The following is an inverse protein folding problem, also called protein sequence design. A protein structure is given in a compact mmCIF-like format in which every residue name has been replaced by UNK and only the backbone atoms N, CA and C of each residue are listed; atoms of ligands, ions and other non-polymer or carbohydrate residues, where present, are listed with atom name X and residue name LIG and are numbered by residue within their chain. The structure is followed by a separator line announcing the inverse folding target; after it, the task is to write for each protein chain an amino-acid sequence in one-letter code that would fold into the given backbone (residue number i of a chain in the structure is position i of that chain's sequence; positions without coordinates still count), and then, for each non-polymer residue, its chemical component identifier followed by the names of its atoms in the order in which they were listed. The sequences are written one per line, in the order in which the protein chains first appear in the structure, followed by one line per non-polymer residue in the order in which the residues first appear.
data_IF_145190576261
#
_entry.id   IF_145190576261
#
_cell.length_a   1.000
_cell.length_b   1.000
_cell.length_c   1.000
_cell.angle_alpha   90.00
_cell.angle_beta   90.00
_cell.angle_gamma   90.00
#
_symmetry.space_group_name_H-M   'P 1'
#
loop_
_entity.id
_entity.type
_entity.pdbx_description
1 polymer ?
#
# COMPACT_ATOMS: atom_id res chain seq x y z
N UNK A 1 -52.57 -17.44 7.89
CA UNK A 1 -51.80 -16.90 8.72
C UNK A 1 -50.45 -17.02 8.58
N UNK A 2 -50.20 -16.39 8.97
CA UNK A 2 -48.27 -15.96 8.79
C UNK A 2 -47.79 -16.49 9.58
N UNK A 3 -46.47 -17.03 10.11
CA UNK A 3 -46.10 -17.03 11.62
C UNK A 3 -45.08 -15.99 11.64
N UNK A 4 -44.71 -15.58 12.79
CA UNK A 4 -44.15 -14.58 13.34
C UNK A 4 -42.84 -15.11 13.26
N UNK A 5 -41.89 -13.83 13.02
CA UNK A 5 -40.18 -14.11 12.80
C UNK A 5 -39.85 -13.88 14.23
N UNK A 6 -39.41 -15.01 14.96
CA UNK A 6 -38.54 -14.90 15.92
C UNK A 6 -37.12 -13.91 15.66
N UNK A 7 -37.41 -12.08 16.12
CA UNK A 7 -36.41 -11.91 16.37
C UNK A 7 -34.47 -12.25 17.40
N UNK A 8 -34.26 -13.07 16.49
CA UNK A 8 -32.60 -13.81 17.47
C UNK A 8 -32.07 -12.78 17.86
N UNK A 9 -31.97 -13.07 19.42
CA UNK A 9 -31.32 -12.37 19.91
C UNK A 9 -29.74 -12.22 19.74
N UNK A 10 -29.47 -11.27 19.26
CA UNK A 10 -28.17 -10.57 19.49
C UNK A 10 -27.52 -11.33 20.48
N UNK A 11 -25.91 -11.89 19.90
CA UNK A 11 -25.14 -12.33 21.11
C UNK A 11 -24.39 -11.37 21.29
N UNK A 12 -24.50 -11.48 23.12
CA UNK A 12 -24.04 -11.23 23.73
C UNK A 12 -22.41 -10.52 23.46
N UNK A 13 -22.19 -9.10 23.17
CA UNK A 13 -20.63 -8.79 23.05
C UNK A 13 -19.80 -8.64 23.76
N UNK A 14 -18.56 -9.87 23.34
CA UNK A 14 -17.46 -10.19 24.67
C UNK A 14 -17.04 -9.08 24.59
N UNK A 15 -16.80 -8.94 26.28
CA UNK A 15 -15.69 -7.45 26.84
C UNK A 15 -14.84 -7.56 25.70
N UNK A 16 -14.28 -6.30 25.59
CA UNK A 16 -13.11 -5.68 24.33
C UNK A 16 -11.68 -6.42 25.28
N UNK A 17 -10.89 -6.75 24.58
CA UNK A 17 -9.58 -6.98 25.43
C UNK A 17 -9.21 -5.57 25.98
N UNK A 18 -8.53 -5.82 27.39
CA UNK A 18 -8.19 -5.08 28.28
C UNK A 18 -7.02 -4.32 27.04
N UNK A 19 -7.50 -2.68 27.09
CA UNK A 19 -6.47 -1.87 26.44
C UNK A 19 -5.19 -1.69 27.32
N UNK A 20 -3.91 -1.66 27.11
CA UNK A 20 -3.12 -1.45 27.42
C UNK A 20 -2.27 -0.26 26.51
N UNK A 21 -2.00 1.04 27.58
CA UNK A 21 -1.94 2.09 27.26
C UNK A 21 -0.98 2.80 28.07
N UNK A 22 0.34 3.76 27.26
CA UNK A 22 1.01 4.43 28.28
C UNK A 22 0.72 5.33 28.93
N UNK A 23 0.81 6.08 29.79
CA UNK A 23 0.63 7.04 30.62
C UNK A 23 1.46 7.95 31.06
N UNK A 24 1.33 9.29 31.57
CA UNK A 24 2.56 9.93 31.74
C UNK A 24 2.64 9.61 33.52
N UNK A 25 3.44 9.53 34.35
CA UNK A 25 3.22 9.34 35.78
C UNK A 25 3.72 10.42 37.06
N UNK A 26 4.62 10.61 36.11
CA UNK A 26 5.18 12.15 37.27
C UNK A 26 6.01 13.15 35.75
N UNK A 27 6.39 14.09 36.21
CA UNK A 27 7.67 14.85 35.66
C UNK A 27 8.45 15.60 36.71
N UNK A 28 9.77 15.41 36.64
CA UNK A 28 11.09 16.11 37.59
C UNK A 28 11.77 16.60 36.50
N UNK A 29 11.84 18.49 37.36
CA UNK A 29 12.38 19.31 37.06
C UNK A 29 13.50 19.74 37.64
N UNK A 30 14.96 19.35 37.09
CA UNK A 30 15.96 20.54 37.87
C UNK A 30 16.57 21.50 37.18
N UNK A 31 16.35 22.45 38.05
CA UNK A 31 16.75 24.02 37.73
C UNK A 31 16.21 24.72 36.54
N UNK A 32 14.74 24.64 36.33
CA UNK A 32 14.14 24.64 34.97
C UNK A 32 13.63 25.89 35.14
N UNK A 33 13.39 26.77 34.34
CA UNK A 33 12.77 28.37 34.31
C UNK A 33 12.80 28.51 35.93
N UNK A 34 11.28 28.66 36.17
CA UNK A 34 10.80 29.36 37.66
C UNK A 34 11.76 28.39 38.88
N UNK A 35 11.88 26.62 38.15
CA UNK A 35 11.80 25.45 39.26
C UNK A 35 13.28 25.93 39.77
N UNK A 36 13.81 26.04 40.95
CA UNK A 36 14.91 25.71 41.30
C UNK A 36 15.39 24.37 42.19
N UNK A 37 16.51 23.92 41.93
CA UNK A 37 16.70 22.44 42.21
C UNK A 37 16.02 21.26 41.77
N UNK A 38 15.48 20.59 42.49
CA UNK A 38 14.85 19.06 41.93
C UNK A 38 13.69 19.10 42.50
N UNK A 39 12.76 19.16 41.49
CA UNK A 39 11.36 19.44 41.70
C UNK A 39 10.33 18.25 41.34
N UNK A 40 9.24 17.23 41.64
CA UNK A 40 8.67 16.71 41.26
C UNK A 40 7.67 16.63 41.46
N UNK A 41 6.96 16.69 40.03
CA UNK A 41 4.97 16.89 39.75
C UNK A 41 4.77 15.99 39.71
N UNK A 42 3.42 15.08 40.66
CA UNK A 42 3.03 13.87 40.10
C UNK A 42 2.77 13.50 41.57
N UNK A 43 2.63 12.21 42.19
CA UNK A 43 1.86 11.53 40.48
C UNK A 43 0.51 12.03 39.97
N UNK A 44 0.74 11.79 38.29
CA UNK A 44 -0.66 12.03 37.76
C UNK A 44 -1.38 11.09 37.84
N UNK A 45 -2.61 11.42 37.71
CA UNK A 45 -3.91 10.40 36.91
C UNK A 45 -4.07 9.74 35.64
N UNK A 46 -4.60 8.33 35.89
CA UNK A 46 -4.51 7.90 34.17
C UNK A 46 -5.18 8.30 33.32
N UNK A 47 -6.34 9.34 34.13
CA UNK A 47 -7.39 9.86 32.65
C UNK A 47 -7.06 11.50 32.65
N UNK A 48 -7.05 12.01 33.88
CA UNK A 48 -7.31 13.52 34.42
C UNK A 48 -6.47 14.18 35.46
N UNK A 49 -5.72 15.10 35.30
CA UNK A 49 -4.85 15.71 36.43
C UNK A 49 -5.24 17.14 36.07
N UNK A 50 -5.31 17.96 37.16
CA UNK A 50 -5.34 19.25 36.69
C UNK A 50 -4.14 20.24 37.87
N UNK A 51 -3.40 21.06 37.22
CA UNK A 51 -2.87 22.08 38.03
C UNK A 51 -2.74 23.26 38.43
N UNK A 52 -3.37 23.52 39.72
CA UNK A 52 -3.82 24.85 39.92
C UNK A 52 -2.97 25.65 40.85
N UNK A 53 -2.61 26.78 40.92
CA UNK A 53 -1.86 27.67 41.51
C UNK A 53 -2.06 28.81 41.29
N UNK A 54 -1.80 30.43 41.91
CA UNK A 54 -2.10 31.45 41.85
C UNK A 54 -0.95 32.14 40.35
N UNK A 55 -1.19 32.88 40.18
CA UNK A 55 -0.62 33.37 38.78
C UNK A 55 1.20 33.95 39.38
N UNK A 56 1.65 33.71 38.21
CA UNK A 56 3.01 33.75 38.74
C UNK A 56 3.57 32.38 39.63
N UNK A 57 2.94 31.10 39.86
CA UNK A 57 3.31 30.20 40.64
C UNK A 57 4.09 29.11 39.52
N UNK A 58 4.24 29.01 38.44
CA UNK A 58 5.25 28.26 37.64
C UNK A 58 4.01 27.14 36.78
N UNK A 59 2.38 27.57 36.78
CA UNK A 59 1.71 26.51 36.19
C UNK A 59 1.98 26.36 34.55
N UNK A 60 2.34 27.16 34.14
CA UNK A 60 2.37 27.32 32.66
C UNK A 60 3.94 26.57 32.28
N UNK A 61 4.82 26.83 33.00
CA UNK A 61 6.67 26.25 33.23
C UNK A 61 6.22 24.85 32.86
N UNK A 62 4.99 24.23 33.89
CA UNK A 62 5.13 22.88 33.41
C UNK A 62 4.95 22.40 32.27
N UNK A 63 3.67 23.05 31.37
CA UNK A 63 3.85 22.62 29.94
C UNK A 63 4.73 23.13 29.20
N UNK A 64 5.83 24.21 29.20
CA UNK A 64 7.21 24.38 28.91
C UNK A 64 7.85 23.78 29.15
N UNK A 65 8.06 22.82 30.08
CA UNK A 65 8.79 21.33 30.09
C UNK A 65 8.54 19.99 29.48
N UNK A 66 6.83 20.13 29.44
CA UNK A 66 6.42 18.65 28.08
C UNK A 66 6.77 19.17 27.04
N UNK A 67 6.54 20.60 26.95
CA UNK A 67 7.39 20.98 24.80
C UNK A 67 8.59 20.72 25.04
N UNK A 68 9.80 21.40 26.08
CA UNK A 68 11.00 21.17 26.06
C UNK A 68 11.46 19.87 25.51
N UNK A 69 11.07 19.07 26.27
CA UNK A 69 11.54 17.22 26.48
C UNK A 69 10.47 16.67 24.88
N UNK A 70 9.69 17.10 24.43
CA UNK A 70 9.19 16.60 23.56
C UNK A 70 9.68 17.07 22.35
N UNK A 71 10.88 18.32 22.41
CA UNK A 71 11.35 18.55 21.06
C UNK A 71 11.29 19.71 20.48
N UNK A 72 10.52 20.71 20.77
CA UNK A 72 10.07 21.91 20.48
C UNK A 72 11.54 22.67 20.66
N UNK A 73 11.37 23.70 19.81
CA UNK A 73 12.28 25.05 20.05
C UNK A 73 12.09 25.88 20.89
N UNK A 74 12.86 26.40 21.44
CA UNK A 74 12.66 27.42 22.39
C UNK A 74 11.86 28.25 22.20
N UNK A 75 11.73 29.09 21.43
CA UNK A 75 10.92 30.47 20.43
C UNK A 75 9.82 29.85 21.09
N UNK A 76 9.05 28.48 20.50
CA UNK A 76 7.38 28.29 21.24
C UNK A 76 7.65 28.26 22.83
N UNK A 77 8.84 28.73 23.40
CA UNK A 77 8.25 28.34 24.99
C UNK A 77 8.97 29.39 25.62
N UNK A 78 8.19 30.70 24.82
CA UNK A 78 8.39 31.96 24.99
C UNK A 78 9.73 32.58 24.93
N UNK A 79 10.69 31.63 24.98
CA UNK A 79 12.69 31.97 25.16
C UNK A 79 12.81 31.85 23.88
N UNK A 80 14.12 33.01 23.67
CA UNK A 80 14.71 32.77 22.60
C UNK A 80 15.71 31.78 22.03
N UNK A 81 16.62 31.47 23.26
CA UNK A 81 17.61 30.83 23.56
C UNK A 81 17.20 29.18 24.55
N UNK A 82 17.78 28.10 24.55
CA UNK A 82 17.78 27.44 24.92
C UNK A 82 18.34 27.12 26.77
N UNK A 83 19.48 28.42 26.50
CA UNK A 83 20.25 29.31 27.78
C UNK A 83 19.43 29.37 29.26
N UNK A 84 18.08 30.13 27.96
CA UNK A 84 16.99 31.07 28.99
C UNK A 84 16.18 29.84 29.93
N UNK A 85 16.39 28.43 29.16
CA UNK A 85 15.46 27.71 29.91
C UNK A 85 16.24 27.33 31.23
N UNK A 86 17.11 27.62 31.83
CA UNK A 86 17.85 27.33 32.72
C UNK A 86 17.44 28.33 34.33
N UNK A 87 17.46 28.01 35.49
CA UNK A 87 16.78 28.37 36.53
C UNK A 87 17.59 29.48 36.66
N UNK A 88 17.82 30.76 36.77
CA UNK A 88 18.50 32.00 36.88
C UNK A 88 17.98 32.87 38.70
N UNK A 89 18.64 33.03 39.05
CA UNK A 89 18.06 33.29 40.63
C UNK A 89 19.19 35.24 40.77
N UNK A 90 18.58 35.95 40.97
CA UNK A 90 19.48 37.30 40.96
C UNK A 90 20.33 37.18 42.20
N UNK A 91 21.74 37.31 42.25
CA UNK A 91 22.83 37.11 43.38
C UNK A 91 23.23 35.68 43.23
N UNK A 92 22.67 34.55 42.62
CA UNK A 92 23.22 33.29 42.58
C UNK A 92 24.12 32.75 41.51
N UNK A 93 25.21 32.21 41.87
CA UNK A 93 25.56 31.88 40.70
C UNK A 93 24.93 30.61 39.73
N UNK A 94 24.67 30.98 38.30
CA UNK A 94 23.47 29.89 37.57
C UNK A 94 24.02 28.63 37.46
N UNK A 95 23.27 27.79 37.93
CA UNK A 95 23.36 25.89 37.30
C UNK A 95 24.17 26.31 35.92
N UNK A 96 24.95 25.05 35.36
CA UNK A 96 25.92 25.10 33.96
C UNK A 96 24.52 24.40 33.51
N UNK A 97 23.35 23.86 33.69
CA UNK A 97 22.34 22.89 32.65
C UNK A 97 21.08 22.74 33.74
N UNK A 98 20.27 22.65 32.98
CA UNK A 98 18.67 22.51 33.42
C UNK A 98 18.33 20.88 32.67
N UNK A 99 17.75 19.96 33.87
CA UNK A 99 17.20 18.65 32.95
C UNK A 99 15.64 18.93 33.17
N UNK A 100 14.70 18.10 32.20
CA UNK A 100 13.18 17.71 32.59
C UNK A 100 13.17 16.76 32.21
N UNK A 101 13.12 15.62 33.26
CA UNK A 101 12.73 14.15 32.57
C UNK A 101 10.82 13.84 33.15
N UNK A 102 10.34 13.34 32.04
CA UNK A 102 9.32 12.32 31.35
C UNK A 102 9.03 11.16 32.01
N UNK A 103 8.34 10.53 33.09
CA UNK A 103 8.47 9.22 33.64
C UNK A 103 7.10 8.84 32.48
N UNK A 104 7.02 7.80 32.05
CA UNK A 104 5.98 6.96 31.92
C UNK A 104 5.95 5.41 32.06
N UNK A 105 5.04 4.97 32.28
CA UNK A 105 4.40 3.73 32.46
C UNK A 105 3.34 3.02 31.47
N UNK A 106 3.49 1.67 31.74
CA UNK A 106 2.47 1.34 30.98
C UNK A 106 1.02 1.02 32.08
N UNK A 107 0.10 0.86 31.89
CA UNK A 107 -0.84 0.71 32.50
C UNK A 107 -2.06 -0.27 31.76
N UNK A 108 -3.13 -0.88 32.29
CA UNK A 108 -4.22 -1.66 31.62
C UNK A 108 -5.58 -1.33 32.63
N UNK A 109 -6.59 -0.97 31.72
CA UNK A 109 -7.25 -0.21 32.76
C UNK A 109 -9.19 -1.26 32.70
N UNK A 110 -9.16 -1.12 33.66
CA UNK A 110 -10.15 -1.72 33.58
C UNK A 110 -11.54 -1.40 33.02
N UNK A 111 -12.61 -2.02 32.36
CA UNK A 111 -13.46 -1.47 31.80
C UNK A 111 -14.98 -0.85 32.31
N UNK A 112 -14.57 -1.09 33.96
CA UNK A 112 -16.30 -0.79 34.20
C UNK A 112 -15.74 -0.02 35.24
N UNK A 113 -14.18 0.57 35.61
CA UNK A 113 -13.61 1.36 37.38
C UNK A 113 -12.41 1.88 36.67
N UNK A 114 -12.57 2.63 37.96
CA UNK A 114 -11.48 3.79 37.34
C UNK A 114 -9.97 3.09 38.30
N UNK A 115 -9.98 1.94 38.46
CA UNK A 115 -8.99 0.85 38.62
C UNK A 115 -7.99 0.49 37.34
N UNK A 116 -6.56 0.45 37.79
CA UNK A 116 -5.74 0.21 36.97
C UNK A 116 -4.77 -0.84 37.74
N UNK A 117 -4.40 -1.67 36.71
CA UNK A 117 -2.93 -2.57 36.36
C UNK A 117 -2.06 -1.88 36.17
N UNK A 118 -0.72 -1.56 36.99
CA UNK A 118 0.55 -1.08 36.35
C UNK A 118 1.23 -2.67 35.88
N UNK A 119 1.72 -2.32 34.50
CA UNK A 119 2.53 -3.52 33.67
C UNK A 119 3.69 -3.33 34.87
N UNK A 120 4.40 -4.62 35.05
CA UNK A 120 5.65 -4.57 35.86
C UNK A 120 6.91 -4.13 34.36
N UNK A 121 7.69 -3.43 35.26
CA UNK A 121 9.40 -3.46 33.95
C UNK A 121 8.56 -2.39 32.83
N UNK A 122 7.43 -1.77 32.80
CA UNK A 122 7.24 -0.46 31.99
C UNK A 122 7.56 0.92 32.03
N UNK A 123 8.16 0.94 32.99
CA UNK A 123 9.01 2.54 33.17
C UNK A 123 9.95 2.90 32.15
N UNK A 124 9.46 3.89 31.48
CA UNK A 124 10.31 4.69 30.85
C UNK A 124 10.56 6.19 30.70
N UNK A 125 11.51 6.43 31.14
CA UNK A 125 12.11 7.78 31.38
C UNK A 125 12.91 8.08 30.71
N UNK A 126 12.27 9.50 30.22
CA UNK A 126 12.78 10.81 29.12
C UNK A 126 13.37 11.51 29.57
N UNK A 127 14.63 11.82 29.33
CA UNK A 127 15.45 12.99 30.12
C UNK A 127 16.20 14.11 28.72
N UNK A 128 15.77 15.34 29.07
CA UNK A 128 16.16 16.35 27.91
C UNK A 128 17.00 17.13 28.52
N UNK A 129 18.74 17.38 28.76
CA UNK A 129 19.32 18.43 29.11
C UNK A 129 19.11 19.70 28.47
N UNK A 130 19.27 20.79 29.01
CA UNK A 130 19.55 21.71 27.88
C UNK A 130 21.26 22.59 28.53
N UNK A 131 22.06 22.54 28.37
CA UNK A 131 23.04 23.51 28.48
C UNK A 131 23.39 24.95 28.07
N UNK A 132 24.13 25.80 29.04
CA UNK A 132 24.39 27.28 28.80
C UNK A 132 25.25 27.44 27.61
N UNK A 133 26.12 26.61 26.66
CA UNK A 133 26.30 26.57 25.50
C UNK A 133 24.96 26.37 24.10
N UNK A 134 24.18 26.27 24.79
CA UNK A 134 22.89 26.44 23.55
C UNK A 134 22.93 24.91 23.53
N UNK A 135 23.71 23.77 23.82
CA UNK A 135 23.35 22.55 23.22
C UNK A 135 22.44 21.79 24.11
N UNK A 136 21.88 20.67 23.68
CA UNK A 136 20.64 19.76 24.30
C UNK A 136 21.17 18.54 24.32
N UNK A 137 20.42 17.25 24.92
CA UNK A 137 20.97 16.18 24.94
C UNK A 137 19.77 15.34 25.39
N UNK A 138 19.97 14.34 24.76
CA UNK A 138 18.41 13.20 25.47
C UNK A 138 19.48 12.28 25.92
N UNK A 139 18.29 11.31 27.11
CA UNK A 139 18.86 9.77 27.02
C UNK A 139 17.32 9.96 27.15
N UNK A 140 17.39 8.49 26.91
CA UNK A 140 15.98 7.02 27.39
C UNK A 140 16.79 6.44 28.28
N UNK A 141 16.22 5.90 29.44
CA UNK A 141 16.47 5.12 30.50
C UNK A 141 17.77 5.39 30.73
N UNK A 142 18.24 6.53 31.12
CA UNK A 142 19.91 6.65 31.00
C UNK A 142 20.62 6.69 30.38
N UNK A 143 20.29 5.80 29.28
CA UNK A 143 21.08 5.63 27.75
C UNK A 143 21.17 6.92 26.52
N UNK A 144 21.65 7.60 26.14
CA UNK A 144 21.95 8.66 25.15
C UNK A 144 21.55 7.63 24.12
N UNK A 145 20.47 8.90 23.60
CA UNK A 145 19.43 8.47 22.25
C UNK A 145 19.18 9.72 21.17
N UNK A 146 19.36 9.80 20.23
CA UNK A 146 18.74 10.31 19.06
C UNK A 146 17.38 10.75 19.43
N UNK A 147 17.12 12.13 18.99
CA UNK A 147 15.69 12.79 19.23
C UNK A 147 14.39 11.50 18.01
N UNK A 148 15.24 11.07 16.79
CA UNK A 148 14.52 10.60 16.37
C UNK A 148 14.05 8.95 16.74
N UNK A 149 15.59 8.43 17.35
CA UNK A 149 15.29 6.95 17.70
C UNK A 149 13.74 7.25 19.13
N UNK A 150 13.77 8.22 19.55
CA UNK A 150 12.74 9.03 20.66
C UNK A 150 11.16 9.49 19.80
N UNK A 151 11.41 9.46 18.85
CA UNK A 151 10.10 10.40 18.13
C UNK A 151 9.57 9.05 17.55
N UNK A 152 10.54 8.29 16.84
CA UNK A 152 10.05 6.35 16.61
C UNK A 152 9.44 5.51 17.89
N UNK A 153 10.17 5.51 18.72
CA UNK A 153 9.66 4.68 19.83
C UNK A 153 8.05 5.34 20.65
N UNK A 154 7.74 6.68 20.48
CA UNK A 154 6.84 6.83 21.21
C UNK A 154 5.84 7.22 20.28
N UNK A 155 5.97 7.34 18.81
CA UNK A 155 4.75 7.30 17.92
C UNK A 155 4.49 5.72 17.74
N UNK A 156 5.33 4.54 17.92
CA UNK A 156 4.97 3.29 18.22
C UNK A 156 4.33 3.00 19.36
N UNK A 157 4.10 3.61 20.33
CA UNK A 157 3.46 3.40 21.37
C UNK A 157 2.01 4.18 21.92
N UNK A 158 2.13 5.53 20.06
CA UNK A 158 0.73 6.22 20.32
C UNK A 158 0.79 7.53 20.61
N UNK A 159 2.25 7.92 20.63
CA UNK A 159 2.34 9.83 20.82
C UNK A 159 3.16 10.00 19.53
N UNK A 160 2.40 10.58 18.68
CA UNK A 160 3.39 11.31 17.52
C UNK A 160 3.88 12.70 18.47
N UNK A 161 4.92 13.01 18.00
CA UNK A 161 5.51 14.19 18.16
C UNK A 161 5.54 14.93 17.16
N UNK A 162 5.62 14.28 15.94
CA UNK A 162 5.74 14.76 14.72
C UNK A 162 4.37 15.58 14.27
N UNK A 163 3.33 15.39 14.51
CA UNK A 163 2.17 16.17 14.31
C UNK A 163 1.35 16.87 15.39
N UNK A 164 2.18 16.89 16.45
CA UNK A 164 1.94 17.83 17.65
C UNK A 164 0.60 17.79 18.07
N UNK A 165 0.27 16.77 17.68
CA UNK A 165 -1.53 16.37 18.17
C UNK A 165 -1.67 15.89 19.40
N UNK A 166 -0.84 15.83 20.51
CA UNK A 166 -0.75 15.40 21.95
C UNK A 166 -1.14 16.98 22.72
N UNK A 167 -0.67 17.83 22.44
CA UNK A 167 -1.02 19.42 22.90
C UNK A 167 -1.36 20.37 22.42
N UNK A 168 -2.28 21.16 23.31
CA UNK A 168 -2.80 22.13 22.75
C UNK A 168 -2.46 23.42 23.62
N UNK A 169 -1.71 24.43 22.79
CA UNK A 169 -1.28 25.17 23.52
C UNK A 169 -2.16 26.50 23.96
N UNK A 170 -2.44 27.21 24.98
CA UNK A 170 -2.35 28.43 25.07
C UNK A 170 -2.88 29.40 24.01
N UNK A 171 -4.02 29.82 23.82
CA UNK A 171 -4.26 30.74 22.27
C UNK A 171 -4.03 29.68 20.87
N UNK A 172 -3.67 28.32 21.00
CA UNK A 172 -4.03 27.98 19.45
C UNK A 172 -5.52 27.67 19.10
N UNK A 173 -6.47 27.57 20.26
CA UNK A 173 -7.76 27.13 20.12
C UNK A 173 -8.13 28.90 19.36
N UNK A 174 -7.89 29.50 19.87
CA UNK A 174 -8.37 30.99 18.87
C UNK A 174 -7.40 31.00 17.79
N UNK A 175 -6.33 30.44 17.44
CA UNK A 175 -5.75 30.60 15.95
C UNK A 175 -6.71 29.15 15.41
N UNK A 176 -6.47 28.16 15.33
CA UNK A 176 -7.37 27.27 14.85
C UNK A 176 -9.13 27.79 14.58
N UNK A 177 -9.75 28.55 15.29
CA UNK A 177 -11.01 29.09 14.82
C UNK A 177 -10.90 30.03 13.90
N UNK A 178 -10.19 30.69 13.98
CA UNK A 178 -9.29 31.95 12.75
C UNK A 178 -8.91 31.18 11.79
N UNK A 179 -8.69 30.18 11.50
CA UNK A 179 -7.59 29.82 10.20
C UNK A 179 -8.84 29.37 8.54
N UNK A 180 -8.30 30.25 7.68
CA UNK A 180 -9.19 29.88 6.63
C UNK A 180 -9.48 28.72 6.08
N UNK A 181 -10.74 28.13 5.43
CA UNK A 181 -11.20 26.85 5.19
C UNK A 181 -10.28 25.87 4.43
N UNK A 182 -9.29 26.61 3.66
CA UNK A 182 -8.07 26.66 3.01
C UNK A 182 -7.03 26.99 3.01
N UNK A 183 -5.95 27.02 3.16
CA UNK A 183 -4.56 27.19 2.77
C UNK A 183 -4.54 28.14 1.53
N UNK A 184 -4.27 29.27 1.24
CA UNK A 184 -3.73 29.73 -0.13
C UNK A 184 -2.86 29.29 -0.76
N UNK A 185 -1.46 29.03 -0.07
CA UNK A 185 -0.36 28.80 -0.66
C UNK A 185 0.11 27.53 -0.37
N UNK A 186 1.32 26.66 -0.41
CA UNK A 186 1.61 25.75 0.30
C UNK A 186 2.22 25.61 1.79
N UNK A 187 2.89 26.87 1.98
CA UNK A 187 2.95 27.17 3.06
C UNK A 187 1.90 27.47 4.31
N UNK A 188 0.93 28.17 3.92
CA UNK A 188 -0.25 28.43 4.82
C UNK A 188 -1.16 27.21 5.16
N UNK A 189 -1.06 26.98 6.47
CA UNK A 189 -2.01 25.89 6.55
C UNK A 189 -3.37 26.73 6.88
N UNK A 190 -4.40 25.65 6.71
CA UNK A 190 -5.92 26.18 6.89
C UNK A 190 -6.99 25.06 7.64
N UNK A 191 -7.88 25.20 8.06
CA UNK A 191 -8.62 24.39 8.42
C UNK A 191 -8.84 22.73 7.93
N UNK A 192 -8.75 22.80 6.58
CA UNK A 192 -8.44 21.63 6.42
C UNK A 192 -7.19 20.76 6.25
N UNK A 193 -6.37 21.71 5.88
CA UNK A 193 -4.79 20.95 5.94
C UNK A 193 -4.95 20.39 7.77
N UNK A 194 -5.05 21.21 8.63
CA UNK A 194 -5.03 21.21 9.86
C UNK A 194 -5.72 19.85 10.33
N UNK A 195 -7.39 19.44 9.53
CA UNK A 195 -8.03 18.57 9.90
C UNK A 195 -7.25 17.33 9.58
N UNK A 196 -7.14 17.41 8.04
CA UNK A 196 -6.15 16.23 7.39
C UNK A 196 -5.08 15.58 8.11
N UNK A 197 -4.17 16.29 8.36
CA UNK A 197 -3.10 15.83 9.49
C UNK A 197 -3.30 15.52 10.92
N UNK A 198 -4.46 16.17 11.60
CA UNK A 198 -5.28 15.62 12.88
C UNK A 198 -5.95 14.03 12.65
N UNK A 199 -6.10 14.44 11.29
CA UNK A 199 -6.75 12.55 10.78
C UNK A 199 -6.00 11.78 10.61
N UNK A 200 -4.53 11.98 10.59
CA UNK A 200 -3.16 11.27 9.44
C UNK A 200 -3.49 11.09 8.33
N UNK A 201 -4.65 11.76 7.23
CA UNK A 201 -4.47 11.54 6.15
C UNK A 201 -3.32 12.50 5.27
N UNK A 202 -3.05 13.19 5.96
CA UNK A 202 -1.71 13.74 5.07
C UNK A 202 -0.77 12.96 4.38
N UNK A 203 -0.99 11.67 5.73
CA UNK A 203 0.53 10.95 5.11
C UNK A 203 0.03 10.59 3.80
N UNK A 204 -1.31 10.34 3.26
CA UNK A 204 -1.62 9.43 1.95
C UNK A 204 -1.74 10.27 0.67
N UNK A 205 -1.36 11.85 0.93
CA UNK A 205 -1.70 12.52 -0.01
C UNK A 205 -0.30 12.47 -1.25
N UNK A 206 0.95 12.98 -1.04
CA UNK A 206 2.19 12.12 -1.61
C UNK A 206 2.05 10.90 -2.39
N UNK A 207 1.43 9.44 -1.48
CA UNK A 207 1.49 8.11 -2.31
C UNK A 207 0.23 8.55 -3.68
N UNK A 208 -0.77 9.28 -2.96
CA UNK A 208 -2.13 9.65 -4.03
C UNK A 208 -1.51 10.35 -5.40
N UNK A 209 -0.81 11.34 -5.15
CA UNK A 209 -0.59 12.09 -6.56
C UNK A 209 0.76 11.19 -6.99
N UNK A 210 1.42 10.27 -6.41
CA UNK A 210 2.25 9.66 -7.38
C UNK A 210 1.58 8.51 -7.97
N UNK A 211 0.67 7.55 -7.61
CA UNK A 211 -0.23 7.10 -7.85
C UNK A 211 -1.22 7.32 -9.31
N UNK A 212 -1.48 8.72 -9.18
CA UNK A 212 -2.73 9.64 -10.06
C UNK A 212 -1.63 9.49 -11.55
N UNK A 213 -0.24 9.92 -10.95
CA UNK A 213 0.21 10.03 -12.46
C UNK A 213 0.49 8.76 -13.04
N UNK A 214 0.79 7.55 -12.22
CA UNK A 214 1.04 6.53 -12.85
C UNK A 214 -0.02 6.08 -13.02
N UNK A 215 -1.18 5.90 -12.98
CA UNK A 215 -2.79 5.58 -13.65
C UNK A 215 -2.79 6.27 -14.60
N UNK A 216 -2.72 7.98 -14.99
CA UNK A 216 -2.47 8.70 -15.69
C UNK A 216 -1.82 8.05 -17.30
N UNK A 217 -0.49 7.94 -17.16
CA UNK A 217 0.81 7.07 -17.05
C UNK A 217 0.47 5.63 -18.22
N UNK A 218 -0.93 4.80 -17.50
CA UNK A 218 -1.08 3.90 -17.90
C UNK A 218 -1.79 3.97 -18.70
N UNK A 219 -3.29 4.61 -18.54
CA UNK A 219 -4.27 5.05 -19.49
C UNK A 219 -3.74 5.89 -21.05
N UNK A 220 -2.66 6.17 -20.58
CA UNK A 220 -2.17 6.50 -21.80
C UNK A 220 -1.61 5.46 -22.79
N UNK A 221 -0.89 4.63 -22.20
CA UNK A 221 -0.45 3.93 -22.87
C UNK A 221 -1.50 2.18 -23.38
N UNK A 222 -2.05 2.60 -22.69
CA UNK A 222 -4.15 1.59 -22.93
C UNK A 222 -4.25 1.98 -23.89
N UNK A 223 -4.87 3.20 -23.86
CA UNK A 223 -5.49 4.26 -25.03
C UNK A 223 -4.40 3.61 -26.53
N UNK A 224 -3.19 4.14 -26.50
CA UNK A 224 -2.22 3.77 -27.74
C UNK A 224 -2.49 2.10 -28.42
N UNK A 225 -2.48 1.34 -27.20
CA UNK A 225 -2.80 -0.05 -27.98
C UNK A 225 -3.92 -0.68 -28.18
N UNK A 226 -4.80 -0.14 -26.96
CA UNK A 226 -6.89 0.14 -27.75
C UNK A 226 -6.24 0.43 -29.52
N UNK A 227 -5.73 1.81 -29.91
CA UNK A 227 -5.49 2.18 -31.42
C UNK A 227 -5.19 1.21 -32.24
N UNK A 228 -3.78 0.32 -31.81
CA UNK A 228 -2.83 -0.10 -32.55
C UNK A 228 -3.88 -1.18 -32.90
N UNK A 229 -4.80 -1.64 -31.90
CA UNK A 229 -5.69 -3.19 -31.97
C UNK A 229 -6.81 -3.00 -33.06
N UNK A 230 -7.47 -1.58 -33.06
CA UNK A 230 -8.37 -1.36 -33.86
C UNK A 230 -7.52 -1.33 -35.06
N UNK A 231 -6.63 -0.87 -35.06
CA UNK A 231 -5.76 -0.56 -37.03
C UNK A 231 -5.83 -2.30 -37.50
N UNK A 232 -5.03 -3.28 -36.54
CA UNK A 232 -5.26 -4.32 -36.91
C UNK A 232 -6.23 -5.35 -36.83
N UNK A 233 -7.16 -4.69 -35.94
CA UNK A 233 -8.58 -5.37 -36.49
C UNK A 233 -9.22 -5.13 -37.65
N UNK A 234 -8.90 -4.05 -37.96
CA UNK A 234 -9.83 -3.23 -39.44
C UNK A 234 -8.74 -4.11 -40.59
N UNK A 235 -7.46 -4.42 -40.57
CA UNK A 235 -6.41 -4.67 -41.80
C UNK A 235 -7.19 -6.35 -41.87
N UNK A 236 -7.13 -7.37 -40.78
CA UNK A 236 -7.93 -8.46 -40.68
C UNK A 236 -9.17 -8.53 -41.21
N UNK A 237 -9.81 -7.65 -40.45
CA UNK A 237 -11.16 -8.05 -41.20
C UNK A 237 -11.60 -7.58 -42.97
N UNK A 238 -10.61 -7.32 -43.46
CA UNK A 238 -10.35 -6.49 -45.11
C UNK A 238 -9.39 -7.68 -45.34
N UNK A 239 -8.78 -8.58 -44.81
CA UNK A 239 -8.34 -9.37 -45.39
C UNK A 239 -9.40 -11.10 -45.48
N UNK A 240 -10.23 -10.80 -44.67
CA UNK A 240 -10.99 -12.11 -44.27
C UNK A 240 -11.47 -12.73 -45.68
N UNK A 241 -12.43 -11.94 -46.36
CA UNK A 241 -13.12 -12.19 -47.71
C UNK A 241 -11.93 -12.85 -48.48
N UNK A 242 -10.78 -12.11 -49.21
CA UNK A 242 -9.41 -12.50 -49.22
C UNK A 242 -9.21 -14.16 -48.86
N UNK A 243 -8.84 -14.05 -47.98
CA UNK A 243 -8.83 -15.52 -47.62
C UNK A 243 -9.71 -16.28 -47.65
N UNK A 244 -10.78 -16.61 -47.51
CA UNK A 244 -12.01 -17.24 -47.53
C UNK A 244 -11.69 -17.78 -49.13
N UNK A 245 -12.39 -16.20 -50.57
CA UNK A 245 -11.88 -17.07 -51.99
C UNK A 245 -11.10 -17.61 -51.75
N UNK A 246 -9.62 -17.52 -51.20
CA UNK A 246 -8.91 -18.54 -51.43
C UNK A 246 -8.40 -19.47 -51.11
N UNK A 247 -9.59 -19.96 -50.10
CA UNK A 247 -9.56 -21.08 -49.68
C UNK A 247 -10.30 -21.73 -50.54
N UNK A 248 -11.79 -21.55 -50.71
CA UNK A 248 -12.59 -22.06 -51.49
C UNK A 248 -11.83 -22.59 -53.54
N UNK A 249 -11.15 -21.57 -53.51
CA UNK A 249 -10.11 -21.91 -55.10
C UNK A 249 -9.19 -23.13 -54.58
N UNK A 250 -8.44 -23.44 -53.57
CA UNK A 250 -7.52 -24.09 -53.07
C UNK A 250 -8.69 -26.01 -53.18
N UNK A 251 -10.01 -25.65 -52.67
CA UNK A 251 -10.95 -26.20 -52.11
C UNK A 251 -11.22 -27.24 -53.59
N UNK A 252 -11.58 -25.91 -54.58
CA UNK A 252 -12.41 -26.66 -55.72
C UNK A 252 -10.89 -27.37 -56.64
N UNK A 253 -10.26 -26.89 -56.53
CA UNK A 253 -8.95 -27.50 -57.24
C UNK A 253 -8.02 -28.71 -56.69
N UNK A 254 -8.15 -29.21 -54.96
CA UNK A 254 -8.33 -30.54 -54.64
C UNK A 254 -9.25 -31.35 -55.36
N UNK A 255 -10.54 -30.69 -55.43
CA UNK A 255 -11.84 -31.56 -55.82
C UNK A 255 -11.63 -31.95 -57.14
N UNK A 256 -11.02 -31.01 -57.89
CA UNK A 256 -10.69 -31.29 -59.54
C UNK A 256 -9.54 -32.40 -59.68
N UNK A 257 -8.75 -32.33 -58.80
CA UNK A 257 -7.27 -33.08 -58.86
C UNK A 257 -8.02 -34.60 -58.83
N UNK A 258 -8.93 -34.31 -57.40
CA UNK A 258 -9.32 -35.81 -57.06
C UNK A 258 -10.32 -36.85 -58.10
N UNK A 259 -11.51 -35.86 -58.84
CA UNK A 259 -11.89 -36.10 -59.86
C UNK A 259 -11.24 -36.61 -61.27
N UNK A 260 -10.36 -35.67 -61.64
CA UNK A 260 -9.36 -36.09 -62.79
C UNK A 260 -8.24 -37.16 -62.31
N UNK A 261 -8.04 -37.89 -60.96
CA UNK A 261 -7.46 -38.94 -60.95
C UNK A 261 -8.73 -39.99 -61.18
N UNK A 262 -9.51 -39.95 -60.15
CA UNK A 262 -10.33 -41.25 -60.30
C UNK A 262 -10.87 -41.25 -61.76
N UNK A 263 -11.35 -40.24 -62.44
CA UNK A 263 -11.51 -40.25 -64.35
C UNK A 263 -10.16 -40.96 -64.50
N UNK A 264 -8.95 -40.58 -64.66
CA UNK A 264 -7.99 -41.59 -64.97
C UNK A 264 -7.61 -43.05 -64.43
N UNK A 265 -8.03 -43.68 -63.16
CA UNK A 265 -8.16 -44.78 -62.62
C UNK A 265 -9.30 -45.51 -63.46
N UNK A 266 -10.45 -44.94 -63.47
CA UNK A 266 -11.11 -45.71 -64.48
C UNK A 266 -10.81 -46.04 -65.90
N UNK A 267 -10.19 -44.79 -66.78
CA UNK A 267 -9.65 -45.06 -68.07
C UNK A 267 -8.85 -46.32 -67.72
N UNK A 268 -7.41 -46.18 -66.93
CA UNK A 268 -6.34 -47.29 -66.86
C UNK A 268 -7.40 -48.50 -66.51
N UNK A 269 -8.67 -48.66 -65.95
CA UNK A 269 -9.19 -49.99 -65.23
C UNK A 269 -10.07 -50.51 -66.38
N UNK A 270 -10.31 -49.43 -67.64
CA UNK A 270 -10.99 -49.92 -68.85
C UNK A 270 -10.51 -50.81 -69.37
N UNK A 271 -8.65 -49.93 -69.93
CA UNK A 271 -7.77 -50.11 -71.22
C UNK A 271 -7.19 -51.87 -70.22
N UNK A 272 -7.18 -51.99 -69.00
CA UNK A 272 -6.61 -53.17 -68.40
C UNK A 272 -8.10 -54.30 -68.96
N UNK A 273 -8.83 -54.09 -68.74
CA UNK A 273 -10.02 -54.84 -69.04
C UNK A 273 -10.53 -55.25 -70.79
N UNK A 274 -9.84 -54.12 -71.23
CA UNK A 274 -10.00 -54.62 -72.70
C UNK A 274 -8.54 -55.08 -73.04
N UNK A 275 -7.53 -54.83 -72.81
CA UNK A 275 -6.01 -55.86 -72.70
C UNK A 275 -6.54 -57.00 -72.51
N UNK A 276 -7.19 -57.52 -70.99
CA UNK A 276 -7.23 -58.85 -70.85
C UNK A 276 -7.97 -59.60 -71.64
N UNK A 277 -9.06 -58.97 -72.36
CA UNK A 277 -9.98 -59.56 -73.30
C UNK A 277 -9.19 -59.59 -74.44
N UNK A 278 -8.63 -58.56 -75.30
CA UNK A 278 -7.84 -58.91 -76.24
C UNK A 278 -6.96 -60.04 -76.22
N UNK A 279 -6.05 -60.26 -74.80
CA UNK A 279 -5.01 -61.47 -74.76
C UNK A 279 -5.46 -62.56 -74.68
N UNK A 280 -6.75 -62.95 -73.96
CA UNK A 280 -7.56 -63.94 -74.01
C UNK A 280 -8.00 -64.50 -75.34
N UNK A 281 -8.42 -63.45 -75.99
CA UNK A 281 -8.86 -63.86 -77.42
C UNK A 281 -7.92 -63.90 -78.17
N UNK A 282 -6.15 -63.35 -78.45
CA UNK A 282 -5.46 -63.97 -78.73
C UNK A 282 -5.06 -65.27 -78.54
N UNK A 283 -5.23 -65.37 -76.65
CA UNK A 283 -4.65 -67.21 -76.67
C UNK A 283 -5.94 -67.81 -77.42
N UNK A 284 -7.03 -67.61 -77.47
CA UNK A 284 -8.26 -68.97 -78.09
C UNK A 284 -7.81 -68.64 -79.62
N UNK A 285 -7.40 -67.92 -80.20
CA UNK A 285 -6.92 -67.88 -81.51
C UNK A 285 -5.65 -68.60 -82.61
N UNK A 286 -4.82 -68.17 -81.33
CA UNK A 286 -3.16 -68.46 -81.55
C UNK A 286 -3.50 -70.62 -82.03
N UNK A 287 -3.88 -71.49 -80.98
CA UNK A 287 -4.08 -72.71 -81.41
C UNK A 287 -4.93 -73.10 -82.38
N UNK A 288 -6.14 -72.15 -82.93
CA UNK A 288 -6.70 -72.39 -84.29
C UNK A 288 -5.27 -72.41 -85.09
N UNK A 289 -5.04 -71.06 -84.94
CA UNK A 289 -3.91 -70.46 -86.49
C UNK A 289 -2.85 -71.49 -86.51
N UNK A 290 -2.19 -72.29 -85.57
CA UNK A 290 -1.24 -72.63 -85.05
C UNK A 290 -1.88 -74.45 -86.07
N UNK A 291 -3.23 -74.84 -85.65
CA UNK A 291 -3.34 -76.15 -86.23
C UNK A 291 -3.92 -76.26 -87.72
N UNK A 292 -4.83 -74.78 -88.21
CA UNK A 292 -4.63 -74.54 -89.79
C UNK A 292 -3.59 -74.52 -90.62
N UNK A 293 -2.23 -73.45 -89.75
CA UNK A 293 -1.19 -73.91 -90.38
C UNK A 293 -0.27 -75.15 -90.76
N UNK A 294 -0.37 -75.87 -89.68
CA UNK A 294 -0.03 -77.46 -89.46
C UNK A 294 -0.68 -78.34 -90.81
N UNK A 295 -2.34 -78.03 -90.59
CA UNK A 295 -2.89 -78.85 -91.84
C UNK A 295 -2.60 -78.08 -93.05
N UNK A 296 -2.11 -76.70 -93.16
CA UNK A 296 -2.10 -76.75 -94.71
C UNK A 296 -0.49 -77.02 -95.17
N UNK A 297 0.45 -76.88 -94.19
CA UNK A 297 1.70 -77.78 -94.22
C UNK A 297 1.96 -79.29 -95.07
N UNK A 298 0.88 -80.28 -93.94
CA UNK A 298 0.69 -81.30 -93.98
C UNK A 298 -0.24 -81.83 -95.67
N UNK A 299 -0.94 -80.91 -95.85
CA UNK A 299 -1.69 -80.99 -97.42
C UNK A 299 -1.00 -80.35 -98.47
N UNK A 300 0.55 -80.04 -98.05
CA UNK A 300 1.66 -79.77 -99.61
C UNK A 300 2.31 -80.47 -99.53
N UNK A 301 2.60 -81.74 -98.24
CA UNK A 301 3.51 -83.00 -98.45
C UNK A 301 2.39 -84.20 -98.97
N UNK A 302 1.27 -84.09 -99.82
CA UNK A 302 0.86 -84.92 -99.88
C UNK A 302 0.55 -84.50 -101.98
#
# INVERSE_FOLDING_TARGET
MTPARTLGRTPAAQPAPPVRRLVIHKLVLQDFKSYAGRQEIGPFHKSFSSIVGPNGSGKSNVIDALLFVFGWRANKMRQGRLSDLIHNRDGATPPSQCVVEVWFREIIDFPDSDDFNVVPDSELVLKRFAQRNNTSQYTLNDKRSSFTEITDLLRHRGIDLDHKRFLILQGEVESIAQMPPKGKTEHEEGLLEYLEDLIGTSDYKTPIEEHAKAVDAANEARSEKINRLKIVQRELDGLEPRRKEAELFLRDQNDLMRLQSRLWQAHMWDCRTLMAHATESLASIQPVSYTHLRAHETSLHL
#
